data_IF_682778213312
#
_entry.id   IF_682778213312
#
_cell.length_a   1.000
_cell.length_b   1.000
_cell.length_c   1.000
_cell.angle_alpha   90.00
_cell.angle_beta   90.00
_cell.angle_gamma   90.00
#
_symmetry.space_group_name_H-M   'P 1'
#
loop_
_entity.id
_entity.type
_entity.pdbx_description
1 polymer ?
#
# COMPACT_ATOMS: atom_id res chain seq x y z
N UNK A 1 43.68 -13.85 35.28
CA UNK A 1 41.83 -13.93 35.17
C UNK A 1 41.33 -14.14 34.37
N UNK A 2 40.93 -15.32 33.80
CA UNK A 2 39.73 -16.08 32.75
C UNK A 2 38.89 -15.46 32.64
N UNK A 3 37.91 -14.60 31.83
CA UNK A 3 37.17 -14.05 31.61
C UNK A 3 36.18 -15.54 31.31
N UNK A 4 35.02 -16.20 32.47
CA UNK A 4 34.05 -17.11 31.74
C UNK A 4 33.27 -16.39 31.13
N UNK A 5 32.80 -16.75 29.81
CA UNK A 5 31.77 -16.22 29.01
C UNK A 5 30.60 -16.69 29.55
N UNK A 6 29.54 -15.58 29.84
CA UNK A 6 28.07 -16.00 30.59
C UNK A 6 27.12 -16.71 29.53
N UNK A 7 27.05 -17.46 29.65
CA UNK A 7 26.07 -18.22 28.67
C UNK A 7 24.75 -17.92 27.87
N UNK A 8 24.28 -17.28 28.60
CA UNK A 8 22.97 -16.80 28.82
C UNK A 8 22.88 -15.55 27.80
N UNK A 9 24.38 -14.81 28.20
CA UNK A 9 24.49 -13.51 27.06
C UNK A 9 23.87 -13.84 25.51
N UNK A 10 24.12 -15.07 24.68
CA UNK A 10 23.98 -15.34 23.64
C UNK A 10 23.08 -15.98 23.46
N UNK A 11 22.43 -17.25 24.70
CA UNK A 11 20.60 -17.00 24.14
C UNK A 11 19.93 -15.47 24.26
N UNK A 12 19.95 -14.66 24.77
CA UNK A 12 19.31 -13.49 24.82
C UNK A 12 19.39 -13.26 23.41
N UNK A 13 20.85 -12.82 23.36
CA UNK A 13 20.97 -12.54 21.90
C UNK A 13 20.63 -13.19 20.35
N UNK A 14 20.10 -14.30 20.78
CA UNK A 14 19.54 -15.07 19.83
C UNK A 14 17.98 -14.98 19.27
N UNK A 15 17.27 -14.89 20.92
CA UNK A 15 15.84 -14.36 21.01
C UNK A 15 15.81 -13.11 20.51
N UNK A 16 16.55 -12.06 19.92
CA UNK A 16 16.65 -10.94 19.49
C UNK A 16 16.89 -11.01 17.97
N UNK A 17 16.81 -12.15 17.41
CA UNK A 17 17.29 -12.43 15.66
C UNK A 17 15.91 -12.33 15.12
N UNK A 18 15.49 -11.59 14.13
CA UNK A 18 14.54 -11.96 13.39
C UNK A 18 14.29 -13.34 12.88
N UNK A 19 13.27 -13.90 13.16
CA UNK A 19 13.21 -15.37 12.42
C UNK A 19 13.62 -14.89 10.93
N UNK A 20 13.89 -16.40 9.99
CA UNK A 20 13.75 -16.38 8.88
C UNK A 20 12.77 -16.17 8.45
N UNK A 21 12.62 -15.23 7.44
CA UNK A 21 11.34 -15.54 6.84
C UNK A 21 10.77 -16.57 5.94
N UNK A 22 9.49 -16.69 6.35
CA UNK A 22 8.86 -18.27 6.37
C UNK A 22 8.40 -18.06 4.99
N UNK A 23 8.89 -18.95 3.72
CA UNK A 23 8.75 -19.20 2.78
C UNK A 23 6.83 -19.25 2.37
N UNK A 24 6.69 -17.99 1.50
CA UNK A 24 5.82 -17.49 1.60
C UNK A 24 4.62 -18.90 0.50
N UNK A 25 3.46 -18.94 0.41
CA UNK A 25 2.43 -19.77 0.39
C UNK A 25 1.10 -19.35 -0.07
N UNK A 26 0.80 -19.89 -1.62
CA UNK A 26 -0.78 -19.66 -2.06
C UNK A 26 -1.54 -19.85 -0.81
N UNK A 27 -2.74 -19.29 -0.31
CA UNK A 27 -3.38 -19.01 0.26
C UNK A 27 -4.66 -20.23 0.24
N UNK A 28 -4.20 -20.68 -1.27
CA UNK A 28 -5.67 -21.47 -1.69
C UNK A 28 -4.75 -22.75 -1.82
N UNK A 29 -3.84 -23.11 -2.63
CA UNK A 29 -3.23 -24.40 -2.94
C UNK A 29 -2.10 -24.93 -2.28
N UNK A 30 -1.80 -23.90 -1.46
CA UNK A 30 -0.61 -24.00 -0.32
C UNK A 30 1.05 -24.05 -0.94
N UNK A 31 0.98 -24.22 -2.45
CA UNK A 31 2.51 -24.42 -3.04
C UNK A 31 3.00 -22.90 -2.85
N UNK A 32 4.23 -23.15 -2.41
CA UNK A 32 5.62 -21.97 -2.55
C UNK A 32 5.64 -20.79 -3.29
N UNK A 33 5.68 -19.72 -2.71
CA UNK A 33 5.45 -18.66 -4.04
C UNK A 33 7.00 -18.04 -4.40
N UNK A 34 7.27 -17.22 -5.38
CA UNK A 34 8.27 -16.76 -5.46
C UNK A 34 8.45 -15.46 -5.00
N UNK A 35 9.18 -14.90 -4.47
CA UNK A 35 9.74 -13.49 -4.30
C UNK A 35 8.62 -12.40 -5.68
N UNK A 36 7.09 -11.45 -5.52
CA UNK A 36 7.13 -10.39 -6.24
C UNK A 36 5.34 -11.42 -7.06
N UNK A 37 5.13 -12.53 -6.13
CA UNK A 37 3.79 -13.07 -6.31
C UNK A 37 2.91 -12.39 -6.41
N UNK A 38 1.44 -12.94 -6.79
CA UNK A 38 0.16 -12.04 -7.53
C UNK A 38 -0.63 -12.09 -5.81
N UNK A 39 -1.31 -11.09 -5.24
CA UNK A 39 -2.60 -10.81 -4.67
C UNK A 39 -3.58 -11.28 -5.02
N UNK A 40 -4.73 -12.00 -4.47
CA UNK A 40 -5.78 -11.39 -4.68
C UNK A 40 -6.45 -10.18 -3.28
N UNK A 41 -7.14 -9.29 -3.57
CA UNK A 41 -8.12 -8.55 -2.75
C UNK A 41 -9.34 -9.56 -2.05
N UNK A 42 -9.20 -9.53 -1.07
CA UNK A 42 -10.48 -10.79 -0.17
C UNK A 42 -11.45 -9.17 0.41
N UNK A 43 -12.55 -9.14 -0.70
CA UNK A 43 -13.31 -7.51 -0.23
C UNK A 43 -14.10 -7.73 0.94
N UNK A 44 -13.99 -9.25 1.60
CA UNK A 44 -14.90 -9.15 2.87
C UNK A 44 -14.33 -8.69 4.29
N UNK A 45 -12.87 -9.56 4.02
CA UNK A 45 -12.43 -8.95 4.68
C UNK A 45 -11.31 -7.76 4.82
N UNK A 46 -11.16 -7.30 3.93
CA UNK A 46 -10.07 -6.22 3.20
C UNK A 46 -8.65 -6.84 3.27
N UNK A 47 -8.40 -7.41 3.31
CA UNK A 47 -7.28 -8.34 3.25
C UNK A 47 -6.49 -8.36 2.15
N UNK A 48 -5.01 -8.64 1.80
CA UNK A 48 -4.70 -9.54 0.42
C UNK A 48 -4.71 -11.28 1.02
N UNK A 49 -4.64 -11.41 0.08
CA UNK A 49 -4.34 -13.36 -0.16
C UNK A 49 -3.62 -13.63 -1.05
N UNK A 50 -2.14 -14.19 -0.83
CA UNK A 50 -1.03 -14.94 -1.46
C UNK A 50 -1.86 -15.82 -2.20
N UNK A 51 -1.78 -15.72 -4.01
CA UNK A 51 -1.91 -16.14 -5.23
C UNK A 51 -0.76 -17.12 -5.70
N UNK A 52 -0.84 -18.14 -6.16
CA UNK A 52 0.03 -18.43 -7.17
C UNK A 52 -0.66 -17.89 -8.37
N UNK A 53 -0.01 -18.00 -10.07
CA UNK A 53 -0.08 -17.73 -11.20
C UNK A 53 -1.76 -18.18 -11.34
N UNK A 54 -1.58 -19.93 -11.28
CA UNK A 54 -2.84 -20.24 -11.43
C UNK A 54 -4.41 -19.67 -10.68
N UNK A 55 -4.00 -20.09 -9.60
CA UNK A 55 -5.38 -19.84 -8.19
C UNK A 55 -5.43 -17.95 -8.96
N UNK A 56 -4.72 -17.06 -9.49
CA UNK A 56 -4.85 -16.24 -9.82
C UNK A 56 -5.92 -15.80 -11.38
N UNK A 57 -5.08 -16.73 -12.18
CA UNK A 57 -6.37 -16.98 -13.02
C UNK A 57 -7.26 -17.00 -12.93
N UNK A 58 -7.38 -18.42 -11.97
CA UNK A 58 -8.99 -19.13 -11.78
C UNK A 58 -9.81 -18.00 -10.87
N UNK A 59 -9.41 -17.24 -10.09
CA UNK A 59 -10.00 -16.13 -9.28
C UNK A 59 -10.25 -14.69 -10.24
N UNK A 60 -9.49 -14.53 -11.15
CA UNK A 60 -10.14 -13.82 -12.18
C UNK A 60 -11.50 -13.70 -13.52
N UNK A 61 -11.42 -15.16 -13.24
CA UNK A 61 -12.88 -15.74 -13.98
C UNK A 61 -14.34 -14.80 -13.22
N UNK A 62 -15.46 -13.98 -14.06
CA UNK A 62 -16.24 -13.66 -13.23
C UNK A 62 -17.54 -14.88 -12.85
N UNK A 63 -17.70 -14.55 -11.18
CA UNK A 63 -18.31 -14.97 -10.09
C UNK A 63 -17.38 -16.26 -9.17
N UNK A 64 -16.02 -16.34 -10.01
CA UNK A 64 -15.10 -16.94 -8.98
C UNK A 64 -15.29 -16.59 -7.59
N UNK A 65 -15.01 -17.97 -6.40
CA UNK A 65 -15.28 -17.31 -5.20
C UNK A 65 -16.52 -16.98 -4.66
N UNK A 66 -17.55 -16.56 -5.55
CA UNK A 66 -18.33 -15.57 -5.05
C UNK A 66 -18.30 -14.16 -5.09
N UNK A 67 -17.49 -14.07 -5.92
CA UNK A 67 -16.62 -12.52 -5.76
C UNK A 67 -16.02 -11.86 -5.18
N UNK A 68 -15.72 -12.88 -3.54
CA UNK A 68 -15.06 -11.90 -2.43
C UNK A 68 -14.03 -12.06 -2.83
N UNK A 69 -13.44 -12.30 -3.72
CA UNK A 69 -11.66 -12.78 -4.31
C UNK A 69 -11.59 -11.55 -5.64
N UNK A 70 -11.18 -10.70 -5.61
CA UNK A 70 -10.45 -9.65 -6.81
C UNK A 70 -9.20 -9.59 -7.21
N UNK A 71 -8.95 -9.56 -8.62
CA UNK A 71 -7.90 -10.13 -8.80
C UNK A 71 -7.20 -8.22 -8.59
N UNK A 72 -5.75 -8.07 -8.25
CA UNK A 72 -5.46 -6.77 -8.10
C UNK A 72 -4.62 -6.42 -9.22
N UNK A 73 -5.14 -5.49 -10.24
CA UNK A 73 -4.19 -4.56 -11.03
C UNK A 73 -3.08 -4.59 -10.91
N UNK A 74 -2.33 -4.47 -12.44
CA UNK A 74 -0.78 -3.78 -12.09
C UNK A 74 -0.73 -2.43 -12.52
N UNK A 75 -1.46 -1.94 -13.00
CA UNK A 75 -1.26 -0.42 -13.20
C UNK A 75 -1.14 0.87 -12.77
N UNK A 76 -0.17 1.61 -12.87
CA UNK A 76 -0.04 2.91 -12.18
C UNK A 76 -0.19 3.59 -12.77
N UNK A 77 -0.92 4.86 -12.32
CA UNK A 77 -1.45 5.90 -13.02
C UNK A 77 -1.31 7.17 -12.73
N UNK A 78 -1.28 8.15 -13.20
CA UNK A 78 -0.95 9.49 -12.56
C UNK A 78 -1.29 10.34 -13.50
N UNK A 79 -2.05 11.69 -12.66
CA UNK A 79 -2.94 12.85 -13.46
C UNK A 79 -1.61 14.54 -13.28
N UNK A 80 -0.80 14.26 -14.61
CA UNK A 80 0.02 15.70 -14.03
C UNK A 80 -0.74 17.04 -14.43
N UNK A 81 -2.05 16.65 -15.15
CA UNK A 81 -3.03 17.99 -14.82
C UNK A 81 -3.73 18.45 -13.98
N UNK A 82 -4.07 17.48 -13.14
CA UNK A 82 -4.83 17.57 -11.81
C UNK A 82 -4.44 17.05 -10.91
N UNK A 83 -3.43 18.05 -10.46
CA UNK A 83 -2.52 17.64 -8.72
C UNK A 83 -2.92 18.12 -7.70
N UNK A 84 -2.90 17.64 -6.69
CA UNK A 84 -2.94 17.87 -4.92
C UNK A 84 -2.37 19.39 -4.55
N UNK A 85 -3.24 20.27 -3.71
CA UNK A 85 -2.47 21.55 -3.43
C UNK A 85 -1.96 21.36 -2.14
N UNK A 86 -1.75 22.58 -1.43
CA UNK A 86 -1.28 22.60 -0.52
C UNK A 86 -2.80 22.87 0.70
N UNK A 87 -3.62 23.21 0.08
CA UNK A 87 -4.79 23.40 0.51
C UNK A 87 -5.72 22.02 0.99
N UNK A 88 -5.58 21.29 -0.05
CA UNK A 88 -5.87 19.91 -0.15
C UNK A 88 -5.40 18.90 0.28
N UNK A 89 -4.03 18.98 0.81
CA UNK A 89 -3.41 18.50 1.63
C UNK A 89 -3.68 18.85 3.07
N UNK A 90 -3.77 19.85 3.72
CA UNK A 90 -4.06 20.33 4.86
C UNK A 90 -5.48 19.71 4.93
N UNK A 91 -6.42 19.70 4.41
CA UNK A 91 -7.59 18.94 4.94
C UNK A 91 -8.28 17.43 4.79
N UNK A 92 -7.02 16.78 4.40
CA UNK A 92 -7.05 15.57 4.71
C UNK A 92 -6.11 15.41 6.02
N UNK A 93 -5.51 16.18 6.56
CA UNK A 93 -4.89 16.14 8.21
C UNK A 93 -4.15 14.74 8.13
N UNK A 94 -3.32 14.89 7.32
CA UNK A 94 -2.69 13.49 7.30
C UNK A 94 -1.17 14.13 8.32
N UNK A 95 -0.96 13.46 9.10
CA UNK A 95 -0.03 13.92 10.03
C UNK A 95 1.47 13.14 9.86
N UNK A 96 1.87 12.78 8.55
CA UNK A 96 3.28 11.91 7.96
C UNK A 96 3.28 12.08 6.54
N UNK A 97 4.39 12.22 5.98
CA UNK A 97 4.84 12.55 4.34
C UNK A 97 3.92 11.93 3.79
N UNK A 98 3.40 10.62 3.73
CA UNK A 98 2.83 9.43 2.97
C UNK A 98 1.60 9.09 3.58
N UNK A 99 0.41 8.85 2.61
CA UNK A 99 -0.75 8.18 2.99
C UNK A 99 -0.93 7.37 1.58
N UNK A 100 -2.14 6.42 1.63
CA UNK A 100 -2.85 5.82 0.88
C UNK A 100 -4.35 6.09 1.12
N UNK A 101 -5.50 6.14 0.59
CA UNK A 101 -7.20 6.08 0.00
C UNK A 101 -7.38 4.69 -0.11
N UNK A 102 -7.80 3.97 0.44
CA UNK A 102 -8.79 2.91 -0.01
C UNK A 102 -10.20 3.25 -0.29
N UNK A 103 -11.05 2.51 -1.00
CA UNK A 103 -12.74 3.01 -1.49
C UNK A 103 -12.85 1.54 -0.98
N UNK A 104 -13.97 0.64 -0.35
CA UNK A 104 -14.23 -0.09 -0.48
C UNK A 104 -15.73 -0.39 -1.29
N UNK A 105 -15.93 -1.24 -1.98
CA UNK A 105 -17.52 -1.41 -2.79
C UNK A 105 -18.58 -1.30 -1.93
N UNK A 106 -18.51 -2.09 -1.00
CA UNK A 106 -19.76 -2.20 0.31
C UNK A 106 -19.99 -0.95 1.50
N UNK A 107 -18.58 -0.18 1.46
CA UNK A 107 -18.10 0.92 2.10
C UNK A 107 -18.75 2.59 1.76
N UNK A 108 -19.46 3.03 2.43
CA UNK A 108 -19.98 4.70 1.73
C UNK A 108 -18.91 5.43 2.05
N UNK A 109 -17.68 5.15 2.86
CA UNK A 109 -16.85 5.56 3.77
C UNK A 109 -15.43 5.48 2.90
N UNK A 110 -14.68 6.25 2.46
CA UNK A 110 -13.13 6.16 2.42
C UNK A 110 -12.02 5.94 3.19
N UNK A 111 -10.94 5.02 3.22
CA UNK A 111 -10.56 4.90 4.56
C UNK A 111 -9.24 5.54 4.07
N UNK A 112 -8.79 6.45 4.63
CA UNK A 112 -7.13 7.07 4.92
C UNK A 112 -6.22 5.93 6.02
N UNK A 113 -5.24 5.56 4.99
CA UNK A 113 -4.29 4.96 5.33
C UNK A 113 -2.98 5.07 5.75
N UNK A 114 -1.83 5.36 6.69
CA UNK A 114 -0.47 5.97 6.54
C UNK A 114 0.03 4.56 7.27
N UNK A 115 1.51 4.89 6.73
CA UNK A 115 2.67 4.05 7.77
C UNK A 115 3.15 4.39 8.93
N UNK A 116 3.32 3.67 9.82
CA UNK A 116 3.16 3.58 11.39
C UNK A 116 4.01 2.95 11.92
N UNK A 117 5.14 3.14 12.99
CA UNK A 117 5.53 1.80 13.55
C UNK A 117 5.33 0.70 14.31
N UNK A 118 3.38 0.74 14.44
CA UNK A 118 3.30 -0.62 14.39
C UNK A 118 1.67 -1.14 13.22
N UNK A 119 2.54 -0.80 12.30
CA UNK A 119 1.93 -1.06 10.85
C UNK A 119 1.28 0.55 10.20
N UNK A 120 -0.07 -0.13 9.15
CA UNK A 120 -1.02 0.73 8.42
C UNK A 120 -1.65 1.52 9.77
N UNK A 121 -1.69 2.75 10.14
CA UNK A 121 -2.63 3.57 10.96
C UNK A 121 -4.05 3.57 9.90
N UNK A 122 -5.19 3.45 10.33
CA UNK A 122 -6.39 3.69 9.26
C UNK A 122 -7.39 4.70 10.04
N UNK A 123 -7.98 6.03 9.36
CA UNK A 123 -8.38 6.96 10.08
C UNK A 123 -9.96 7.19 8.79
N UNK A 124 -11.06 6.79 9.04
CA UNK A 124 -11.95 7.01 8.10
C UNK A 124 -11.84 8.47 7.44
N UNK A 125 -11.75 8.64 6.61
CA UNK A 125 -12.34 10.10 5.82
C UNK A 125 -13.57 10.46 5.46
N UNK A 126 -13.56 11.51 5.95
CA UNK A 126 -15.42 12.48 6.03
C UNK A 126 -16.08 12.14 4.42
N UNK A 127 -17.11 11.99 4.24
CA UNK A 127 -17.54 12.41 3.07
C UNK A 127 -17.51 13.32 2.14
N UNK A 128 -17.70 14.59 2.86
CA UNK A 128 -17.21 15.83 2.85
C UNK A 128 -15.63 16.18 2.25
N UNK A 129 -14.74 15.84 3.28
CA UNK A 129 -13.29 16.49 2.61
C UNK A 129 -13.42 15.02 1.37
N UNK A 130 -13.79 13.68 1.53
CA UNK A 130 -13.38 13.28 0.03
C UNK A 130 -13.73 14.09 -1.24
N UNK A 131 -14.93 14.71 -0.98
CA UNK A 131 -15.84 15.67 -2.27
C UNK A 131 -14.64 16.82 -2.34
N UNK A 132 -14.07 17.16 -1.83
CA UNK A 132 -13.76 18.73 -1.61
C UNK A 132 -12.06 18.17 -2.36
N UNK A 133 -11.25 17.46 -1.36
CA UNK A 133 -9.94 16.86 -2.38
C UNK A 133 -9.95 16.14 -3.69
N UNK A 134 -10.74 15.29 -3.62
CA UNK A 134 -11.06 14.44 -4.52
C UNK A 134 -12.22 14.35 -5.81
N UNK A 135 -12.84 15.22 -5.30
CA UNK A 135 -14.44 15.13 -5.93
C UNK A 135 -14.05 16.20 -7.87
N UNK A 136 -13.05 16.53 -8.12
CA UNK A 136 -12.77 17.07 -9.21
C UNK A 136 -11.39 15.72 -10.21
N UNK A 137 -10.88 14.95 -9.45
CA UNK A 137 -9.97 14.35 -9.30
C UNK A 137 -10.18 13.06 -10.15
N UNK A 138 -9.68 13.04 -11.33
CA UNK A 138 -10.09 11.91 -12.37
C UNK A 138 -8.88 10.12 -12.04
N UNK A 139 -8.21 10.77 -11.44
CA UNK A 139 -7.80 9.92 -10.56
C UNK A 139 -8.76 8.97 -9.89
N UNK A 140 -8.91 9.78 -8.76
CA UNK A 140 -10.32 9.20 -8.15
C UNK A 140 -11.66 8.49 -8.76
N UNK A 141 -11.97 9.40 -9.74
CA UNK A 141 -12.87 8.56 -10.97
C UNK A 141 -12.78 7.13 -11.16
N UNK A 142 -11.39 6.97 -11.94
CA UNK A 142 -10.97 5.81 -12.24
C UNK A 142 -10.88 5.14 -11.35
N UNK A 143 -10.32 5.04 -9.96
CA UNK A 143 -10.08 4.07 -9.07
C UNK A 143 -11.10 2.95 -9.10
N UNK A 144 -10.56 1.89 -8.95
CA UNK A 144 -11.36 0.58 -8.87
C UNK A 144 -11.38 0.14 -7.74
N UNK A 145 -12.73 -0.34 -6.85
CA UNK A 145 -13.16 0.32 -5.14
C UNK A 145 -12.36 -1.59 -4.67
N UNK A 146 -11.56 -1.37 -3.51
CA UNK A 146 -10.82 -2.78 -2.98
C UNK A 146 -9.87 -3.11 -3.55
N UNK A 147 -9.40 -2.92 -5.08
CA UNK A 147 -8.12 -3.32 -5.75
C UNK A 147 -7.09 -2.44 -6.09
N UNK A 148 -8.03 -1.06 -5.95
CA UNK A 148 -6.51 -0.14 -6.23
C UNK A 148 -6.69 0.87 -4.98
N UNK A 149 -5.93 1.76 -5.17
CA UNK A 149 -5.86 3.39 -3.70
C UNK A 149 -5.12 4.73 -4.40
N UNK A 150 -5.42 5.25 -3.85
CA UNK A 150 -5.06 6.88 -3.98
C UNK A 150 -3.90 7.06 -3.30
N UNK A 151 -2.47 6.82 -3.52
CA UNK A 151 -1.09 6.89 -2.79
C UNK A 151 -0.71 8.51 -3.38
N UNK A 152 -0.84 8.74 -1.87
CA UNK A 152 -0.50 9.75 -2.09
C UNK A 152 1.50 10.79 -1.26
N UNK A 153 2.40 11.54 -1.76
CA UNK A 153 3.09 12.14 -1.11
C UNK A 153 3.49 13.51 -1.01
N UNK A 154 3.37 13.81 0.08
CA UNK A 154 4.00 15.54 0.06
C UNK A 154 5.83 14.93 0.34
N UNK A 155 6.18 16.14 -0.89
CA UNK A 155 7.26 16.55 -0.65
C UNK A 155 7.36 18.40 0.04
N UNK A 156 9.21 18.83 -0.30
CA UNK A 156 8.96 20.03 0.25
C UNK A 156 8.31 20.97 -1.32
N UNK A 157 8.36 20.69 -3.04
CA UNK A 157 8.20 21.10 -3.77
C UNK A 157 6.48 20.89 -4.45
N UNK A 158 6.54 19.91 -3.99
CA UNK A 158 5.10 19.19 -4.90
C UNK A 158 4.65 18.09 -3.79
N UNK A 159 2.90 17.70 -4.18
CA UNK A 159 2.22 16.61 -3.48
C UNK A 159 1.80 16.03 -4.48
N UNK A 160 1.49 14.72 -4.34
CA UNK A 160 2.27 13.62 -5.64
C UNK A 160 1.05 12.60 -5.26
N UNK A 161 -0.11 12.46 -6.01
CA UNK A 161 -0.92 11.26 -6.09
C UNK A 161 -1.06 10.38 -7.17
N UNK A 162 -0.68 9.04 -7.03
CA UNK A 162 -0.94 8.44 -8.02
C UNK A 162 -2.19 7.17 -7.47
N UNK A 163 -2.64 6.92 -8.43
CA UNK A 163 -3.29 5.27 -8.75
C UNK A 163 -2.54 4.53 -8.62
N UNK A 164 -2.36 3.20 -7.93
CA UNK A 164 -1.67 2.06 -7.88
C UNK A 164 -2.44 0.89 -7.35
N UNK A 165 -2.15 -0.53 -7.60
CA UNK A 165 -2.45 -1.17 -6.93
C UNK A 165 -2.65 -1.29 -5.61
N UNK A 166 -3.38 -2.01 -5.13
CA UNK A 166 -3.82 -1.68 -3.10
C UNK A 166 -2.05 -2.48 -2.73
N UNK A 167 -2.42 -3.87 -2.94
CA UNK A 167 -0.86 -4.43 -2.79
C UNK A 167 0.34 -3.66 -2.55
N UNK A 168 0.88 -2.62 -3.56
CA UNK A 168 1.85 -1.43 -3.21
C UNK A 168 2.00 -0.76 -2.02
N UNK A 169 0.82 -0.56 -2.10
CA UNK A 169 0.38 0.03 -0.46
C UNK A 169 0.64 -0.58 0.73
N UNK A 170 0.46 -1.38 0.77
CA UNK A 170 0.72 -2.64 2.17
C UNK A 170 1.92 -2.91 1.73
N UNK A 171 2.68 -3.18 0.72
CA UNK A 171 3.95 -3.93 0.59
C UNK A 171 5.10 -2.22 1.50
N UNK A 172 4.51 -0.87 0.92
CA UNK A 172 4.99 0.17 1.05
C UNK A 172 5.52 -0.05 3.22
N UNK A 173 3.43 -0.32 3.22
CA UNK A 173 3.48 -0.32 4.79
C UNK A 173 4.66 -1.16 5.10
N UNK A 174 4.48 -2.86 5.05
CA UNK A 174 5.41 -3.43 5.68
C UNK A 174 7.12 -2.89 5.64
N UNK A 175 7.47 -2.35 4.39
CA UNK A 175 8.65 -1.62 4.10
C UNK A 175 8.97 -0.96 5.00
N UNK A 176 8.08 -0.01 5.56
CA UNK A 176 8.68 1.18 6.00
C UNK A 176 8.46 0.25 7.99
N UNK A 177 7.74 0.07 8.48
CA UNK A 177 7.83 -1.06 9.44
C UNK A 177 9.02 -1.22 9.73
N UNK A 178 9.48 -2.25 8.66
CA UNK A 178 10.80 -3.25 8.66
C UNK A 178 12.46 -2.58 8.95
N UNK A 179 12.26 -0.76 8.46
CA UNK A 179 12.77 0.43 8.63
C UNK A 179 12.98 1.46 9.69
N UNK A 180 11.54 1.47 9.90
CA UNK A 180 11.37 2.28 10.85
C UNK A 180 12.62 2.28 12.49
N UNK A 181 13.21 3.60 11.96
CA UNK A 181 13.83 4.41 13.51
C UNK A 181 13.24 5.29 14.21
N UNK A 182 13.54 5.29 15.41
CA UNK A 182 13.24 6.89 15.96
C UNK A 182 11.68 6.96 16.39
N UNK A 183 11.52 8.24 16.00
CA UNK A 183 10.37 8.53 15.67
C UNK A 183 9.49 9.49 14.59
N UNK A 184 10.90 9.74 13.64
CA UNK A 184 10.56 9.96 12.16
C UNK A 184 10.55 8.77 11.32
N UNK A 185 10.93 7.61 11.62
CA UNK A 185 11.40 6.82 11.01
C UNK A 185 12.67 7.01 10.36
N UNK A 186 13.55 7.84 10.43
CA UNK A 186 15.18 7.97 10.48
C UNK A 186 15.27 7.85 8.64
N UNK A 187 16.40 8.34 8.29
CA UNK A 187 17.12 8.57 7.35
C UNK A 187 17.15 7.65 6.49
N UNK A 188 17.19 6.36 6.82
CA UNK A 188 16.71 4.74 6.18
C UNK A 188 15.34 4.57 5.41
N UNK A 189 14.34 4.87 6.79
CA UNK A 189 13.23 4.77 6.08
C UNK A 189 12.52 5.93 5.18
N UNK A 190 13.07 7.36 5.45
CA UNK A 190 13.20 8.53 3.93
C UNK A 190 13.85 7.91 2.82
N UNK A 191 14.93 7.48 2.79
CA UNK A 191 15.84 6.37 1.86
C UNK A 191 14.92 5.56 0.51
N UNK A 192 14.41 4.44 1.98
CA UNK A 192 12.88 3.75 1.29
C UNK A 192 12.14 3.92 0.43
N UNK A 193 11.78 5.17 1.17
CA UNK A 193 9.84 6.02 0.84
C UNK A 193 10.50 6.66 -0.54
N UNK A 194 12.02 7.23 -0.60
CA UNK A 194 12.39 8.18 -1.90
C UNK A 194 12.39 6.87 -3.23
N UNK A 195 12.73 5.70 -2.44
CA UNK A 195 13.54 4.68 -3.69
C UNK A 195 11.92 4.06 -4.03
N UNK A 196 10.86 3.87 -3.31
CA UNK A 196 10.00 3.31 -3.64
C UNK A 196 9.32 4.32 -4.50
N UNK A 197 9.02 5.39 -4.48
CA UNK A 197 8.38 6.48 -5.22
C UNK A 197 9.06 6.98 -6.30
N UNK A 198 10.45 6.77 -6.56
CA UNK A 198 10.87 6.83 -7.93
C UNK A 198 10.47 5.72 -8.29
N UNK A 199 10.50 4.56 -8.34
CA UNK A 199 10.38 3.27 -8.68
C UNK A 199 8.78 3.45 -9.64
N UNK A 200 7.85 3.67 -8.52
CA UNK A 200 6.48 3.97 -8.69
C UNK A 200 6.28 5.11 -9.90
N UNK A 201 7.16 5.84 -10.09
CA UNK A 201 7.28 6.95 -11.07
C UNK A 201 7.79 6.44 -12.78
N UNK A 202 8.82 5.61 -12.41
CA UNK A 202 8.71 5.20 -13.51
C UNK A 202 8.03 3.82 -14.15
N UNK A 203 7.32 3.48 -13.02
CA UNK A 203 6.09 2.65 -14.07
C UNK A 203 4.96 3.82 -14.58
N UNK A 204 4.46 4.29 -13.71
CA UNK A 204 3.41 5.07 -13.90
C UNK A 204 3.51 5.92 -15.04
N UNK A 205 1.69 5.64 -15.70
CA UNK A 205 1.46 6.22 -17.01
C UNK A 205 0.45 7.16 -17.12
N UNK A 206 0.57 8.21 -17.49
CA UNK A 206 -0.63 9.24 -17.73
C UNK A 206 -1.99 8.84 -17.85
N UNK A 207 -2.59 9.10 -16.61
CA UNK A 207 -4.14 8.84 -17.22
C UNK A 207 -4.84 9.36 -18.81
N UNK A 208 -5.28 8.37 -19.65
CA UNK A 208 -5.50 8.52 -21.15
C UNK A 208 -6.26 9.68 -20.48
N UNK A 209 -6.43 10.99 -21.64
CA UNK A 209 -7.49 11.81 -21.46
C UNK A 209 -8.55 11.37 -22.44
N UNK A 210 -9.50 11.27 -21.16
CA UNK A 210 -11.25 11.22 -22.29
C UNK A 210 -10.83 11.31 -23.46
N UNK A 211 -11.72 10.35 -24.75
CA UNK A 211 -11.96 10.42 -25.83
C UNK A 211 -12.63 11.18 -26.28
N UNK A 212 -12.81 12.45 -26.60
CA UNK A 212 -14.34 13.12 -26.83
C UNK A 212 -15.40 12.23 -27.15
N UNK A 213 -16.21 11.79 -26.61
CA UNK A 213 -17.01 11.08 -26.68
C UNK A 213 -18.02 11.58 -28.41
#
# INVERSE_FOLDING_TARGET
MRQLSRPGADLLRGLRRPAPPRPERCAFCGTGLPAGHRHLADTGERALACACTACALLFQQPGAGGGRYRAVPDRVLTDPVNGLDDAAWAALRIPVTTAFLLRGADSARPVLCYPSPAGATEAELEPAVWRTVFGRSRLAAALEPDVEALLLRRTRDRIQCLLVPVDLCYELVGRMRLRWQGFDGGAEAHAELDAFFAALEARARPLPKEAPA
#
